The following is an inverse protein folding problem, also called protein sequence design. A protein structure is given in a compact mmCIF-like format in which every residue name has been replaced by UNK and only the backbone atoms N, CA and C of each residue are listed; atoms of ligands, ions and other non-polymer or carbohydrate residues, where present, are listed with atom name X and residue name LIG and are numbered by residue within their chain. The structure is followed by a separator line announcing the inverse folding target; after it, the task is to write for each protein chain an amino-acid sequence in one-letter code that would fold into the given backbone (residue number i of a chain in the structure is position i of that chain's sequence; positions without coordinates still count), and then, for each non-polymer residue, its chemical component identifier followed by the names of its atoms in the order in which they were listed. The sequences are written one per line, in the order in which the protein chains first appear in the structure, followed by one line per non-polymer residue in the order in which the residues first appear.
data_IF_630873871144
#
_entry.id   IF_630873871144
#
_cell.length_a   1.000
_cell.length_b   1.000
_cell.length_c   1.000
_cell.angle_alpha   90.00
_cell.angle_beta   90.00
_cell.angle_gamma   90.00
#
_symmetry.space_group_name_H-M   'P 1'
#
loop_
_entity.id
_entity.type
_entity.pdbx_description
1 polymer ?
#
# COMPACT_ATOMS: atom_id res chain seq x y z
N UNK A 1 -4.91 10.47 -8.75
CA UNK A 1 -5.45 11.27 -8.47
C UNK A 1 -5.29 12.68 -8.61
N UNK A 2 -5.79 14.02 -8.44
CA UNK A 2 -5.86 15.74 -8.59
C UNK A 2 -6.43 16.01 -7.07
N UNK A 3 -5.50 16.95 -6.46
CA UNK A 3 -5.97 17.79 -5.42
C UNK A 3 -5.47 19.16 -5.58
N UNK A 4 -5.52 20.01 -4.45
CA UNK A 4 -4.88 21.45 -4.41
C UNK A 4 -3.85 21.07 -3.33
N UNK A 5 -2.53 21.45 -3.76
CA UNK A 5 -1.35 21.47 -3.09
C UNK A 5 -1.75 22.66 -1.57
N UNK A 6 -1.76 22.28 -0.58
CA UNK A 6 -1.89 23.55 0.63
C UNK A 6 -3.33 23.77 0.66
N UNK A 7 -4.25 22.96 0.45
CA UNK A 7 -5.64 23.15 -0.24
C UNK A 7 -6.38 23.32 1.55
N UNK A 8 -6.31 22.49 2.43
CA UNK A 8 -6.75 22.07 3.29
C UNK A 8 -7.26 22.62 4.31
N UNK A 9 -7.40 24.09 4.38
CA UNK A 9 -7.53 25.34 5.26
C UNK A 9 -8.56 26.41 4.23
N UNK A 10 -8.76 25.78 2.70
CA UNK A 10 -9.28 26.87 1.56
C UNK A 10 -10.35 26.47 1.73
N UNK A 11 -11.06 27.08 0.59
CA UNK A 11 -11.92 26.87 0.10
C UNK A 11 -11.53 25.82 -1.16
N UNK A 12 -10.35 25.58 -1.08
CA UNK A 12 -9.78 24.20 -2.33
C UNK A 12 -9.56 22.88 -1.51
N UNK A 13 -10.24 22.89 -0.59
CA UNK A 13 -9.85 21.67 0.12
C UNK A 13 -11.25 20.29 -0.34
N UNK A 14 -10.34 19.91 -1.29
CA UNK A 14 -10.75 19.09 -2.23
C UNK A 14 -10.07 17.95 -3.30
N UNK A 15 -10.27 16.66 -3.53
CA UNK A 15 -9.50 15.73 -3.86
C UNK A 15 -10.09 14.67 -4.65
N UNK A 16 -9.43 14.48 -5.68
CA UNK A 16 -10.47 13.18 -6.67
C UNK A 16 -9.44 12.60 -6.90
N UNK A 17 -10.06 11.09 -6.56
CA UNK A 17 -9.15 9.53 -7.14
C UNK A 17 -10.07 9.19 -8.03
N UNK A 18 -9.33 8.29 -8.52
CA UNK A 18 -10.02 7.24 -9.08
C UNK A 18 -9.57 6.17 -8.69
N UNK A 19 -10.40 5.43 -8.32
CA UNK A 19 -10.58 4.02 -7.23
C UNK A 19 -11.44 2.71 -8.48
N UNK A 20 -10.24 1.75 -8.67
CA UNK A 20 -10.79 0.89 -9.71
C UNK A 20 -10.93 -0.31 -8.67
N UNK A 21 -11.34 0.01 -7.58
CA UNK A 21 -12.32 -0.63 -6.84
C UNK A 21 -11.32 -2.05 -6.35
N UNK A 22 -9.86 -2.30 -7.01
CA UNK A 22 -9.29 -3.80 -7.07
C UNK A 22 -8.25 -3.76 -6.29
N UNK A 23 -8.22 -4.69 -5.23
CA UNK A 23 -7.30 -4.87 -4.61
C UNK A 23 -6.72 -3.25 -3.80
N UNK A 24 -7.65 -2.52 -3.17
CA UNK A 24 -7.93 -1.54 -2.52
C UNK A 24 -6.19 -0.21 -3.07
N UNK A 25 -6.00 -0.61 -4.05
CA UNK A 25 -5.25 0.44 -4.98
C UNK A 25 -5.23 1.60 -5.33
N UNK A 26 -6.86 2.17 -4.83
CA UNK A 26 -7.52 3.79 -4.55
C UNK A 26 -6.80 3.80 -3.67
N UNK A 27 -6.27 3.26 -2.65
CA UNK A 27 -6.25 3.81 -1.02
C UNK A 27 -4.51 4.85 -0.96
N UNK A 28 -3.76 4.23 -2.01
CA UNK A 28 -2.42 4.61 -1.78
C UNK A 28 -2.73 5.83 -2.38
N UNK A 29 -3.97 6.06 -3.19
CA UNK A 29 -3.97 7.45 -4.50
C UNK A 29 -4.41 8.28 -3.65
N UNK A 30 -5.68 7.67 -2.61
CA UNK A 30 -6.05 8.92 -1.65
C UNK A 30 -5.03 9.03 -0.83
N UNK A 31 -4.28 8.33 -0.23
CA UNK A 31 -2.96 9.08 0.84
C UNK A 31 -2.39 10.20 0.25
N UNK A 32 -2.52 9.76 -0.96
CA UNK A 32 -1.34 10.81 -1.93
C UNK A 32 -1.94 12.06 -1.66
N UNK A 33 -3.11 11.77 -2.08
CA UNK A 33 -3.98 13.24 -2.65
C UNK A 33 -4.21 14.15 -1.18
N UNK A 34 -4.05 13.59 0.15
CA UNK A 34 -4.51 13.56 0.87
C UNK A 34 -3.06 14.79 1.52
N UNK A 35 -1.90 14.04 1.76
CA UNK A 35 -0.75 14.67 1.43
C UNK A 35 -0.47 15.93 1.15
N UNK A 36 -0.88 16.08 -0.45
CA UNK A 36 -0.76 17.57 -0.79
C UNK A 36 -1.36 18.18 -0.40
N UNK A 37 -2.84 17.99 -0.14
CA UNK A 37 -3.94 18.51 0.50
C UNK A 37 -2.92 19.33 1.98
N UNK A 38 -2.48 18.69 2.58
CA UNK A 38 -1.64 19.02 3.78
C UNK A 38 -0.55 19.78 3.49
N UNK A 39 0.33 19.87 2.40
CA UNK A 39 0.74 20.93 1.66
C UNK A 39 2.60 19.78 1.57
N UNK A 40 2.39 18.88 1.43
CA UNK A 40 3.48 18.13 0.68
C UNK A 40 3.66 18.58 -0.50
N UNK A 41 4.70 18.61 -1.03
CA UNK A 41 5.32 18.24 -2.66
C UNK A 41 4.77 17.20 -3.18
N UNK A 42 4.67 17.44 -4.46
CA UNK A 42 3.97 16.57 -5.50
C UNK A 42 5.02 15.72 -6.21
N UNK A 43 6.09 15.49 -6.19
CA UNK A 43 7.76 15.42 -6.79
C UNK A 43 8.67 15.37 -6.12
N UNK A 44 8.91 14.56 -5.33
CA UNK A 44 10.22 14.56 -5.07
C UNK A 44 11.62 14.31 -5.68
N UNK A 45 12.63 15.26 -5.55
CA UNK A 45 13.38 15.04 -6.75
C UNK A 45 13.45 16.66 -7.05
N UNK A 46 12.21 16.68 -7.60
CA UNK A 46 11.73 17.88 -8.31
C UNK A 46 11.14 19.05 -7.38
N UNK A 47 9.93 19.02 -7.18
CA UNK A 47 9.76 20.07 -5.89
C UNK A 47 10.49 19.81 -4.35
N UNK A 48 10.86 19.13 -4.18
CA UNK A 48 11.60 19.00 -2.97
C UNK A 48 13.03 18.04 -3.10
N UNK A 49 14.23 18.68 -3.88
CA UNK A 49 15.76 18.51 -4.91
C UNK A 49 15.70 18.10 -3.62
N UNK A 50 15.77 17.95 -2.54
CA UNK A 50 16.69 17.35 -1.20
C UNK A 50 16.08 15.94 -1.50
N UNK A 51 14.99 15.97 -1.55
CA UNK A 51 14.52 14.24 -1.06
C UNK A 51 14.57 13.46 -2.29
N UNK A 52 15.10 12.16 -1.85
CA UNK A 52 14.84 11.13 -3.03
C UNK A 52 14.06 10.64 -3.68
N UNK A 53 13.80 11.19 -5.43
CA UNK A 53 12.57 10.67 -5.99
C UNK A 53 12.79 9.35 -6.45
N UNK A 54 13.35 8.30 -6.11
CA UNK A 54 13.98 7.44 -6.89
C UNK A 54 13.78 5.97 -6.07
N UNK A 55 13.07 6.31 -4.51
CA UNK A 55 13.10 5.36 -3.36
C UNK A 55 11.50 4.85 -4.03
N UNK A 56 10.69 5.51 -4.42
CA UNK A 56 9.21 4.51 -4.64
C UNK A 56 8.30 4.77 -3.69
N UNK A 57 8.46 6.03 -2.73
CA UNK A 57 7.80 6.75 -1.72
C UNK A 57 6.71 7.11 -2.67
N UNK A 58 5.21 7.29 -1.32
CA UNK A 58 3.65 7.29 -2.10
C UNK A 58 3.79 8.65 -2.96
N UNK A 59 4.99 9.29 -2.81
CA UNK A 59 5.29 10.94 -3.70
C UNK A 59 6.22 11.03 -4.36
N UNK A 60 6.74 9.72 -4.86
CA UNK A 60 8.24 10.05 -5.55
C UNK A 60 7.53 9.90 -7.02
N UNK A 61 8.54 10.53 -7.37
CA UNK A 61 8.85 11.41 -9.10
C UNK A 61 9.18 10.11 -9.97
N UNK A 62 10.16 9.13 -9.68
CA UNK A 62 10.64 8.42 -10.30
C UNK A 62 10.82 7.54 -10.64
N UNK A 63 9.85 6.67 -10.30
CA UNK A 63 9.44 5.34 -10.32
C UNK A 63 7.64 5.00 -10.29
N UNK A 64 8.06 3.94 -11.50
CA UNK A 64 7.00 3.29 -12.46
C UNK A 64 6.41 2.83 -11.79
N UNK A 65 6.75 2.46 -10.61
CA UNK A 65 6.23 1.52 -9.05
C UNK A 65 6.67 2.31 -7.72
N UNK A 66 5.56 2.56 -6.85
CA UNK A 66 5.57 2.95 -5.51
C UNK A 66 5.71 2.01 -4.43
N UNK A 67 6.59 1.04 -4.60
CA UNK A 67 6.17 -0.58 -3.61
C UNK A 67 6.21 -0.41 -2.21
N UNK A 68 6.54 1.02 -1.97
CA UNK A 68 6.51 1.93 -0.29
C UNK A 68 5.34 2.42 -0.08
N UNK A 69 4.48 1.75 0.85
CA UNK A 69 3.42 2.51 1.08
C UNK A 69 2.94 3.85 1.90
N UNK A 70 4.08 4.35 1.92
CA UNK A 70 3.98 5.52 2.93
C UNK A 70 5.09 6.48 2.85
N UNK A 71 4.98 7.65 3.39
CA UNK A 71 5.50 8.83 2.50
C UNK A 71 7.23 8.42 3.68
N UNK A 72 7.99 9.50 2.72
CA UNK A 72 9.38 9.07 3.00
C UNK A 72 9.39 10.06 4.27
N UNK A 73 10.92 9.91 4.82
CA UNK A 73 10.84 10.60 6.26
C UNK A 73 11.47 12.23 5.79
N UNK A 74 11.89 12.43 4.78
CA UNK A 74 12.00 13.86 3.98
C UNK A 74 10.47 14.43 3.80
N UNK A 75 9.59 14.24 3.11
CA UNK A 75 8.45 14.33 3.26
C UNK A 75 7.20 14.33 4.39
N UNK A 76 7.71 13.75 5.31
CA UNK A 76 7.17 14.27 6.74
C UNK A 76 7.46 14.97 7.41
N UNK A 77 8.89 15.35 7.07
CA UNK A 77 9.42 16.77 7.61
C UNK A 77 8.54 17.90 6.85
N UNK A 78 8.17 17.74 5.75
CA UNK A 78 7.44 18.85 5.37
C UNK A 78 5.94 18.95 5.96
N UNK A 79 5.50 17.73 5.91
CA UNK A 79 4.47 17.56 6.76
C UNK A 79 4.14 18.00 8.03
N UNK A 80 5.40 18.04 8.77
CA UNK A 80 5.20 18.62 10.54
C UNK A 80 5.61 20.03 9.94
N UNK A 81 6.60 20.00 9.71
CA UNK A 81 6.81 22.12 9.22
C UNK A 81 5.53 23.13 8.84
N UNK A 82 4.46 22.12 8.01
CA UNK A 82 2.87 22.45 8.00
C UNK A 82 2.62 22.76 9.09
N UNK A 83 2.50 21.67 9.46
CA UNK A 83 1.46 21.11 10.64
C UNK A 83 2.09 22.42 12.02
N UNK A 84 3.21 22.09 12.22
CA UNK A 84 3.81 23.85 13.13
C UNK A 84 3.82 24.50 12.94
N UNK A 85 3.63 25.08 11.40
CA UNK A 85 3.53 26.54 11.55
C UNK A 85 1.97 26.95 11.39
N UNK A 86 0.83 25.98 11.12
CA UNK A 86 -0.55 26.75 10.97
C UNK A 86 -1.34 26.37 12.19
N UNK A 87 -0.56 25.10 13.38
CA UNK A 87 -1.50 24.78 13.98
C UNK A 87 -1.90 25.51 14.96
N UNK A 88 -1.77 27.42 15.05
CA UNK A 88 -1.64 28.03 16.41
C UNK A 88 -2.53 29.16 15.40
N UNK A 89 -1.95 29.49 14.34
CA UNK A 89 -2.63 30.02 13.72
C UNK A 89 -4.13 29.71 12.17
N UNK A 90 -4.38 28.40 12.13
CA UNK A 90 -5.31 28.12 11.41
C UNK A 90 -6.49 27.33 12.27
N UNK A 91 -7.74 27.78 12.45
CA UNK A 91 -8.33 27.19 13.20
C UNK A 91 -8.92 25.85 13.12
N UNK A 92 -8.93 25.51 11.51
CA UNK A 92 -8.85 24.09 10.80
C UNK A 92 -7.90 23.28 11.15
N UNK A 93 -6.76 23.38 11.65
CA UNK A 93 -5.88 22.41 12.10
C UNK A 93 -5.54 21.70 13.55
N UNK A 94 -6.62 22.78 14.33
CA UNK A 94 -6.63 22.12 15.51
C UNK A 94 -8.45 21.12 15.53
N UNK A 95 -9.25 21.20 15.07
CA UNK A 95 -10.11 20.59 15.13
C UNK A 95 -10.28 18.74 15.76
N UNK A 96 -10.97 18.51 16.47
CA UNK A 96 -10.84 17.08 16.60
C UNK A 96 -11.44 16.45 15.55
N UNK A 97 -11.53 15.73 14.36
CA UNK A 97 -12.39 14.97 13.42
C UNK A 97 -13.11 13.88 14.45
N UNK A 98 -14.47 14.09 14.22
CA UNK A 98 -15.26 12.63 14.05
C UNK A 98 -15.58 12.14 13.58
N UNK A 99 -15.12 10.52 13.24
CA UNK A 99 -15.40 9.82 12.01
C UNK A 99 -16.80 9.64 11.90
N UNK A 100 -16.61 9.85 10.83
CA UNK A 100 -18.09 9.74 9.39
C UNK A 100 -18.74 8.15 10.09
N UNK A 101 -17.60 7.14 9.56
CA UNK A 101 -17.99 5.91 9.99
C UNK A 101 -16.78 5.21 11.02
N UNK A 102 -17.30 4.53 11.32
CA UNK A 102 -16.57 3.89 13.01
C UNK A 102 -15.57 2.88 12.04
N UNK A 103 -14.54 2.68 12.47
CA UNK A 103 -13.16 2.10 11.99
C UNK A 103 -13.28 0.98 12.31
N UNK A 104 -13.46 -0.25 11.44
CA UNK A 104 -13.91 -1.35 11.90
C UNK A 104 -12.45 -2.04 12.01
N UNK A 105 -12.66 -3.27 12.84
CA UNK A 105 -11.32 -3.88 13.60
C UNK A 105 -11.08 -5.39 12.05
N UNK A 106 -12.07 -5.21 10.98
CA UNK A 106 -11.52 -5.81 9.79
C UNK A 106 -10.56 -5.55 8.83
N UNK A 107 -10.06 -6.19 8.24
CA UNK A 107 -8.35 -6.19 7.63
C UNK A 107 -8.85 -6.31 6.49
N UNK A 108 -7.88 -5.79 5.40
CA UNK A 108 -8.10 -6.29 3.69
C UNK A 108 -8.20 -7.54 3.92
N UNK A 109 -6.91 -8.67 4.37
CA UNK A 109 -7.41 -9.74 3.89
C UNK A 109 -8.85 -10.67 4.34
N UNK A 110 -9.18 -10.32 5.43
CA UNK A 110 -10.53 -10.48 5.81
C UNK A 110 -11.78 -10.47 4.71
N UNK A 111 -11.46 -9.43 4.04
CA UNK A 111 -11.99 -8.70 2.78
C UNK A 111 -12.09 -10.31 1.44
N UNK A 112 -10.75 -10.57 1.72
CA UNK A 112 -9.99 -11.16 0.30
C UNK A 112 -10.70 -12.54 0.57
N UNK A 113 -10.53 -12.59 2.28
CA UNK A 113 -11.05 -14.62 3.01
C UNK A 113 -12.34 -14.53 2.27
N UNK A 114 -13.06 -14.44 1.80
CA UNK A 114 -14.22 -14.59 1.36
C UNK A 114 -14.37 -14.11 -0.29
N UNK A 115 -14.13 -13.00 -0.92
CA UNK A 115 -13.31 -13.23 -2.56
C UNK A 115 -12.25 -13.39 -2.82
N UNK A 116 -12.02 -14.31 -3.34
CA UNK A 116 -10.96 -14.87 -4.35
C UNK A 116 -9.74 -13.28 -4.79
N UNK A 117 -8.97 -13.25 -4.27
CA UNK A 117 -7.98 -12.10 -4.63
C UNK A 117 -7.61 -11.89 -6.04
N UNK A 118 -7.29 -12.71 -6.75
CA UNK A 118 -7.02 -12.67 -8.39
C UNK A 118 -8.01 -13.06 -8.82
N UNK A 119 -9.67 -13.15 -8.27
CA UNK A 119 -10.68 -13.19 -9.20
C UNK A 119 -10.90 -11.30 -9.17
N UNK A 120 -10.40 -10.77 -7.63
CA UNK A 120 -11.29 -9.55 -7.64
C UNK A 120 -10.02 -8.74 -8.68
N UNK A 121 -8.93 -8.71 -8.77
CA UNK A 121 -7.77 -8.26 -9.64
C UNK A 121 -8.06 -8.08 -10.68
N UNK A 122 -8.91 -8.93 -11.64
CA UNK A 122 -8.66 -9.58 -12.89
C UNK A 122 -9.75 -9.63 -13.77
N UNK A 123 -10.94 -8.31 -14.06
CA UNK A 123 -12.20 -8.29 -14.02
C UNK A 123 -12.75 -9.02 -15.51
N UNK A 124 -11.57 -8.86 -16.39
CA UNK A 124 -11.19 -9.58 -17.67
C UNK A 124 -10.65 -10.80 -17.91
N UNK A 125 -10.62 -11.42 -16.56
CA UNK A 125 -9.95 -13.10 -16.62
C UNK A 125 -10.95 -13.41 -15.15
N UNK A 126 -12.18 -12.81 -14.57
CA UNK A 126 -12.98 -13.22 -13.39
C UNK A 126 -12.72 -15.22 -13.19
N UNK A 127 -11.92 -16.04 -13.88
CA UNK A 127 -11.90 -17.60 -13.83
C UNK A 127 -10.24 -17.42 -13.08
N UNK A 128 -9.43 -16.56 -12.94
CA UNK A 128 -9.04 -16.44 -12.09
C UNK A 128 -8.15 -17.03 -10.97
N UNK A 129 -8.11 -17.96 -10.22
CA UNK A 129 -7.85 -18.32 -9.00
C UNK A 129 -6.10 -18.23 -8.40
N UNK A 130 -6.02 -18.17 -6.62
CA UNK A 130 -4.61 -18.19 -6.53
C UNK A 130 -4.06 -19.56 -7.45
N UNK A 131 -3.05 -19.39 -7.33
CA UNK A 131 -2.17 -20.78 -8.03
C UNK A 131 -2.20 -22.07 -6.40
N UNK A 132 -2.20 -23.00 -7.48
CA UNK A 132 -1.82 -24.36 -6.51
C UNK A 132 -0.83 -24.34 -5.58
N UNK A 133 -0.95 -24.67 -4.46
CA UNK A 133 0.41 -24.69 -3.46
C UNK A 133 1.63 -25.07 -4.31
N UNK A 134 1.15 -26.16 -4.91
CA UNK A 134 2.34 -26.82 -5.59
C UNK A 134 2.71 -26.75 -6.53
N UNK A 135 2.29 -25.54 -7.13
CA UNK A 135 2.82 -24.63 -8.43
C UNK A 135 3.95 -24.73 -8.23
N UNK A 136 4.87 -24.18 -9.46
CA UNK A 136 6.21 -23.45 -9.39
C UNK A 136 6.67 -22.34 -9.24
N UNK A 137 5.17 -21.65 -9.36
CA UNK A 137 5.53 -19.94 -8.82
C UNK A 137 5.98 -19.71 -7.02
N UNK A 138 5.07 -20.88 -5.86
CA UNK A 138 5.31 -20.54 -5.05
C UNK A 138 7.21 -21.20 -4.36
N UNK A 139 7.43 -21.39 -5.27
CA UNK A 139 9.39 -21.97 -5.06
C UNK A 139 9.70 -20.73 -5.01
N UNK A 140 9.74 -19.58 -5.23
CA UNK A 140 9.94 -18.16 -5.56
C UNK A 140 9.80 -17.15 -5.53
N UNK A 141 8.55 -16.89 -4.85
CA UNK A 141 7.56 -15.39 -4.99
C UNK A 141 8.24 -14.61 -4.34
N UNK A 142 8.02 -13.22 -5.22
CA UNK A 142 8.75 -12.23 -4.67
C UNK A 142 8.37 -12.15 -3.31
N UNK A 143 8.59 -11.10 -2.37
CA UNK A 143 8.35 -10.78 -1.19
C UNK A 143 7.01 -9.97 -1.20
N UNK A 144 6.15 -10.36 -0.92
CA UNK A 144 4.61 -9.47 -0.21
C UNK A 144 4.10 -9.68 -1.84
N UNK A 145 4.25 -10.66 -2.93
CA UNK A 145 3.65 -10.80 -3.85
C UNK A 145 3.15 -12.19 -3.81
N UNK A 146 2.06 -12.61 -4.46
CA UNK A 146 1.01 -13.70 -4.84
C UNK A 146 0.89 -14.19 -6.07
N UNK A 147 1.26 -15.39 -6.34
CA UNK A 147 0.88 -15.68 -7.80
C UNK A 147 -0.49 -16.10 -8.26
N UNK A 148 -1.06 -15.89 -9.63
CA UNK A 148 -2.83 -15.90 -10.07
C UNK A 148 -2.46 -17.05 -11.01
N UNK A 149 -3.50 -18.01 -11.01
CA UNK A 149 -3.68 -18.94 -12.40
C UNK A 149 -4.50 -18.78 -13.18
N UNK A 150 -4.55 -19.12 -14.30
CA UNK A 150 -5.64 -19.49 -14.90
C UNK A 150 -6.34 -20.53 -14.61
N UNK A 151 -5.35 -21.72 -14.24
CA UNK A 151 -5.53 -22.95 -13.83
C UNK A 151 -4.61 -23.74 -13.10
N UNK A 152 -4.96 -24.88 -13.12
CA UNK A 152 -3.85 -25.67 -12.42
C UNK A 152 -2.11 -25.35 -12.46
N UNK A 153 -2.03 -24.85 -13.62
CA UNK A 153 -0.57 -25.60 -14.83
C UNK A 153 -0.20 -23.82 -14.86
N UNK A 154 -1.24 -23.74 -15.30
CA UNK A 154 -1.19 -22.26 -16.20
C UNK A 154 -0.91 -20.70 -15.01
N UNK A 155 0.36 -20.47 -15.21
CA UNK A 155 0.58 -19.35 -13.78
C UNK A 155 -0.14 -17.62 -15.07
N UNK A 156 -0.65 -16.63 -14.87
CA UNK A 156 -1.13 -15.38 -15.61
C UNK A 156 -0.40 -14.12 -14.91
N UNK A 157 -0.07 -12.94 -15.75
CA UNK A 157 0.83 -12.23 -15.79
C UNK A 157 1.87 -11.90 -14.98
N UNK A 158 1.90 -10.89 -13.87
CA UNK A 158 2.85 -11.07 -12.95
C UNK A 158 2.22 -11.10 -11.75
N UNK A 159 2.87 -11.49 -10.80
CA UNK A 159 3.12 -11.29 -9.26
C UNK A 159 2.12 -9.93 -8.85
N UNK A 160 1.20 -10.25 -7.90
CA UNK A 160 0.27 -9.16 -7.11
C UNK A 160 0.96 -8.93 -5.81
N UNK A 161 1.08 -7.66 -5.46
CA UNK A 161 0.99 -7.40 -3.85
C UNK A 161 0.16 -8.19 -3.12
N UNK A 162 0.63 -8.41 -2.45
CA UNK A 162 -0.58 -9.23 -1.13
C UNK A 162 -1.37 -8.17 -0.66
N UNK A 163 -2.70 -8.44 0.08
CA UNK A 163 -3.36 -7.32 1.02
C UNK A 163 -3.01 -7.84 1.93
N UNK A 164 -3.33 -6.50 3.26
CA UNK A 164 -1.75 -6.66 4.42
C UNK A 164 -2.59 -7.74 5.25
N UNK A 165 -1.81 -8.62 6.26
CA UNK A 165 -1.56 -9.61 7.06
C UNK A 165 -2.41 -10.66 6.18
N UNK A 166 -2.11 -11.13 4.58
CA UNK A 166 -1.77 -12.26 3.85
C UNK A 166 -0.58 -13.20 4.33
N UNK A 167 -1.21 -14.03 4.92
CA UNK A 167 0.34 -15.72 5.12
C UNK A 167 0.68 -15.78 4.33
N UNK A 168 2.23 -15.22 3.77
CA UNK A 168 3.23 -15.75 3.15
C UNK A 168 4.03 -17.62 3.62
N UNK A 169 4.08 -18.62 3.20
CA UNK A 169 4.63 -19.56 3.45
C UNK A 169 5.87 -19.35 2.93
N UNK A 170 7.16 -19.06 3.56
CA UNK A 170 8.21 -18.71 2.69
C UNK A 170 9.13 -19.87 3.71
N UNK A 171 9.90 -21.14 2.44
CA UNK A 171 10.56 -21.90 2.63
C UNK A 171 11.86 -21.73 2.64
N UNK A 172 12.79 -20.82 3.79
CA UNK A 172 14.22 -20.64 3.83
C UNK A 172 15.14 -21.97 3.86
N UNK A 173 15.70 -21.87 2.45
CA UNK A 173 17.29 -22.82 2.47
C UNK A 173 16.57 -24.20 2.15
N UNK A 174 16.96 -24.66 1.24
CA UNK A 174 17.17 -26.01 1.02
C UNK A 174 17.91 -26.89 1.92
N UNK A 175 18.00 -26.99 2.93
CA UNK A 175 18.23 -28.17 3.83
C UNK A 175 17.20 -29.17 4.30
N UNK A 176 17.13 -30.60 3.98
CA UNK A 176 15.86 -31.27 4.21
C UNK A 176 15.90 -31.45 5.94
N UNK A 177 14.69 -30.55 5.93
CA UNK A 177 14.16 -30.43 7.61
C UNK A 177 13.39 -29.08 7.69
N UNK A 178 13.76 -27.84 7.07
CA UNK A 178 13.48 -26.54 7.15
C UNK A 178 12.24 -26.57 7.41
N UNK A 179 11.53 -26.26 8.62
CA UNK A 179 10.06 -25.32 8.62
C UNK A 179 9.77 -24.70 8.08
N UNK A 180 8.44 -24.35 7.62
CA UNK A 180 7.99 -23.15 6.87
C UNK A 180 8.21 -21.73 7.81
N UNK A 181 8.40 -20.67 7.53
CA UNK A 181 8.42 -19.46 8.44
C UNK A 181 7.07 -19.14 7.70
N UNK A 182 6.16 -18.36 9.04
CA UNK A 182 5.11 -17.37 8.14
C UNK A 182 5.57 -16.05 8.54
N UNK A 183 5.46 -15.70 7.28
CA UNK A 183 5.75 -14.27 7.03
C UNK A 183 4.66 -13.69 6.97
N UNK A 184 4.09 -12.49 7.33
CA UNK A 184 3.30 -11.74 6.48
C UNK A 184 3.70 -10.53 6.31
N UNK A 185 2.53 -10.14 5.41
CA UNK A 185 2.64 -8.88 4.69
C UNK A 185 1.74 -7.46 5.22
N UNK A 186 2.76 -6.40 5.22
CA UNK A 186 1.43 -5.55 5.41
C UNK A 186 1.81 -4.42 4.74
N UNK A 187 0.80 -4.01 4.08
CA UNK A 187 0.71 -2.87 3.21
C UNK A 187 -0.03 -1.57 3.66
N UNK A 188 0.35 -0.76 4.62
CA UNK A 188 -0.33 0.15 5.56
C UNK A 188 -1.10 0.17 6.79
N UNK A 189 -0.52 -0.21 7.51
CA UNK A 189 -0.57 0.57 9.13
C UNK A 189 1.07 0.87 9.83
N UNK A 190 1.61 -0.73 9.73
CA UNK A 190 2.99 -0.08 10.13
C UNK A 190 4.00 -1.06 9.08
N UNK A 191 5.03 -0.44 8.19
CA UNK A 191 5.73 -0.73 7.66
C UNK A 191 5.40 -1.95 6.40
N UNK A 192 6.22 -1.83 4.84
CA UNK A 192 6.56 -3.14 4.70
C UNK A 192 7.55 -4.06 5.49
N UNK A 193 7.23 -4.88 6.30
CA UNK A 193 8.16 -5.56 6.91
C UNK A 193 7.90 -7.04 7.35
N UNK A 194 8.48 -7.70 6.64
CA UNK A 194 8.02 -9.11 6.74
C UNK A 194 8.58 -9.45 8.72
N UNK A 195 7.48 -10.05 9.49
CA UNK A 195 7.67 -10.31 11.09
C UNK A 195 7.61 -11.18 10.67
N UNK A 196 9.05 -11.82 11.31
CA UNK A 196 8.97 -13.40 11.78
C UNK A 196 8.80 -13.32 13.16
N UNK A 197 7.82 -14.37 13.32
CA UNK A 197 7.24 -14.80 14.62
C UNK A 197 8.91 -15.76 15.44
N UNK A 198 9.30 -15.30 16.25
CA UNK A 198 9.66 -16.06 17.19
C UNK A 198 9.55 -16.89 18.02
N UNK A 199 8.73 -17.67 18.38
CA UNK A 199 8.23 -18.30 19.50
C UNK A 199 9.24 -18.61 20.27
N UNK A 200 9.50 -18.04 21.57
CA UNK A 200 10.07 -18.95 22.56
C UNK A 200 9.81 -19.69 23.17
#
# INVERSE_FOLDING_TARGET
GISHQDGICTHLRVGLVEDKGRYFDGLSSLVDQIAHLLGTPWNEGHEAPECSGKDGYLVSLDTSRKPLPMLSNCTKDYLLQKYQSNLHTEQCWMDTPTPIIERTEELPVDYFGQEDFCKANHLQFPYNTYCPENHTMWQSPPACQLPCCKNDTTHRGRYRSTPDRHELYRYKNRRKGSRPILEYCVTTTKYQTVYENKKK
#
